data_IF_741651839576
#
_entry.id   IF_741651839576
#
_cell.length_a   1.000
_cell.length_b   1.000
_cell.length_c   1.000
_cell.angle_alpha   90.00
_cell.angle_beta   90.00
_cell.angle_gamma   90.00
#
_symmetry.space_group_name_H-M   'P 1'
#
loop_
_entity.id
_entity.type
_entity.pdbx_description
1 polymer ?
#
# COMPACT_ATOMS: atom_id res chain seq x y z
N UNK A 1 13.00 -14.16 -3.81
CA UNK A 1 12.23 -14.59 -5.01
C UNK A 1 11.51 -15.96 -4.95
N UNK A 2 10.35 -16.06 -4.97
CA UNK A 2 9.88 -17.04 -5.10
C UNK A 2 9.78 -17.09 -6.44
N UNK A 3 8.51 -18.45 -6.90
CA UNK A 3 8.00 -18.47 -8.84
C UNK A 3 6.84 -18.15 -8.44
N UNK A 4 6.42 -17.47 -7.43
CA UNK A 4 4.65 -17.03 -7.39
C UNK A 4 4.54 -15.37 -7.12
N UNK A 5 3.12 -15.24 -7.85
CA UNK A 5 2.91 -13.90 -8.08
C UNK A 5 1.63 -14.19 -6.92
N UNK A 6 1.58 -13.14 -6.32
CA UNK A 6 0.16 -12.83 -5.24
C UNK A 6 -0.26 -11.80 -6.15
N UNK A 7 -1.87 -12.07 -5.99
CA UNK A 7 -2.62 -10.69 -6.55
C UNK A 7 -3.57 -10.34 -5.79
N UNK A 8 -3.68 -8.83 -5.00
CA UNK A 8 -4.95 -8.87 -4.25
C UNK A 8 -6.17 -7.98 -5.08
N UNK A 9 -7.11 -8.80 -5.50
CA UNK A 9 -8.20 -8.43 -6.81
C UNK A 9 -9.64 -7.96 -5.54
N UNK A 10 -9.88 -6.55 -6.24
CA UNK A 10 -11.65 -6.57 -5.36
C UNK A 10 -12.47 -6.86 -6.61
N UNK A 11 -13.52 -7.24 -5.90
CA UNK A 11 -14.23 -7.44 -6.97
C UNK A 11 -15.31 -6.20 -7.19
N UNK A 12 -15.65 -5.50 -8.20
CA UNK A 12 -16.47 -4.10 -8.53
C UNK A 12 -17.35 -4.69 -9.49
N UNK A 13 -18.83 -4.20 -8.95
CA UNK A 13 -20.17 -4.11 -9.41
C UNK A 13 -19.74 -4.26 -11.11
N UNK A 14 -20.38 -5.14 -11.76
CA UNK A 14 -20.33 -5.07 -13.43
C UNK A 14 -18.65 -4.75 -13.74
N UNK A 15 -17.54 -5.62 -13.05
CA UNK A 15 -16.17 -5.74 -13.72
C UNK A 15 -15.65 -6.61 -14.52
N UNK A 16 -15.54 -6.71 -15.18
CA UNK A 16 -15.24 -7.85 -16.42
C UNK A 16 -14.45 -9.29 -16.00
N UNK A 17 -13.08 -8.26 -15.69
CA UNK A 17 -12.22 -9.07 -15.12
C UNK A 17 -12.29 -9.29 -13.89
N UNK A 18 -12.68 -8.46 -12.42
CA UNK A 18 -12.69 -9.32 -11.50
C UNK A 18 -14.09 -10.06 -11.30
N UNK A 19 -14.97 -9.94 -12.01
CA UNK A 19 -16.27 -10.35 -12.18
C UNK A 19 -15.70 -11.92 -12.92
N UNK A 20 -14.70 -12.26 -13.65
CA UNK A 20 -14.20 -13.70 -14.32
C UNK A 20 -13.41 -14.14 -13.21
N UNK A 21 -12.66 -13.37 -12.66
CA UNK A 21 -11.67 -13.67 -11.52
C UNK A 21 -12.32 -14.53 -10.13
N UNK A 22 -13.74 -13.72 -10.20
CA UNK A 22 -14.37 -14.08 -8.87
C UNK A 22 -15.27 -15.57 -8.74
N UNK A 23 -15.77 -15.52 -10.12
CA UNK A 23 -16.75 -16.45 -10.58
C UNK A 23 -16.32 -17.50 -12.01
N UNK A 24 -15.38 -17.24 -12.50
CA UNK A 24 -15.03 -18.66 -13.97
C UNK A 24 -13.99 -18.82 -13.66
N UNK A 25 -12.90 -18.20 -12.94
CA UNK A 25 -11.55 -18.68 -12.59
C UNK A 25 -11.42 -19.77 -11.97
N UNK A 26 -10.52 -20.72 -12.28
CA UNK A 26 -10.56 -22.44 -11.73
C UNK A 26 -8.95 -22.43 -11.33
N UNK A 27 -8.77 -22.93 -10.35
CA UNK A 27 -7.35 -23.86 -10.37
C UNK A 27 -6.90 -24.71 -11.02
N UNK A 28 -5.85 -24.59 -11.83
CA UNK A 28 -5.73 -25.11 -13.20
C UNK A 28 -5.38 -24.51 -14.84
N UNK A 29 -6.28 -23.09 -14.31
CA UNK A 29 -6.52 -22.46 -15.35
C UNK A 29 -5.51 -21.40 -15.82
N UNK A 30 -4.90 -21.40 -16.99
CA UNK A 30 -3.95 -20.21 -17.77
C UNK A 30 -4.44 -18.87 -17.73
N UNK A 31 -3.83 -18.10 -17.12
CA UNK A 31 -4.11 -16.45 -17.23
C UNK A 31 -2.50 -16.24 -17.81
N UNK A 32 -2.98 -15.00 -18.80
CA UNK A 32 -1.69 -14.04 -18.98
C UNK A 32 -1.82 -12.87 -18.09
N UNK A 33 -0.09 -12.81 -17.56
CA UNK A 33 0.06 -11.40 -17.48
C UNK A 33 1.11 -10.13 -17.82
N UNK A 34 0.67 -9.24 -17.99
CA UNK A 34 1.62 -8.58 -18.67
C UNK A 34 2.02 -7.54 -17.36
N UNK A 35 3.57 -7.29 -17.27
CA UNK A 35 4.08 -6.13 -16.32
C UNK A 35 5.65 -6.84 -16.07
N UNK A 36 6.18 -6.16 -14.99
CA UNK A 36 6.01 -5.33 -14.02
C UNK A 36 6.15 -3.59 -14.39
N UNK A 37 4.80 -3.28 -14.44
CA UNK A 37 4.18 -2.39 -14.55
C UNK A 37 4.43 -1.21 -13.45
N UNK A 38 4.81 0.41 -13.46
CA UNK A 38 4.71 1.23 -12.14
C UNK A 38 5.85 1.18 -11.77
N UNK A 39 5.63 2.35 -10.73
CA UNK A 39 7.26 3.07 -10.11
C UNK A 39 7.66 2.46 -8.57
N UNK A 40 6.22 1.94 -8.50
CA UNK A 40 6.47 1.80 -6.42
C UNK A 40 7.47 0.59 -6.55
N UNK A 41 8.08 0.00 -6.28
CA UNK A 41 9.03 -0.92 -6.11
C UNK A 41 10.22 -0.38 -5.28
N UNK A 42 10.84 -1.55 -4.36
CA UNK A 42 11.77 -1.35 -3.17
C UNK A 42 13.25 -0.59 -3.84
N UNK A 43 13.53 0.71 -3.23
CA UNK A 43 15.12 0.86 -3.73
C UNK A 43 15.93 0.66 -2.77
N UNK A 44 16.56 -0.82 -2.69
CA UNK A 44 17.30 -1.12 -1.60
C UNK A 44 18.66 -0.42 -1.11
N UNK A 45 18.88 1.07 -1.90
CA UNK A 45 19.83 1.51 -1.43
C UNK A 45 19.39 2.89 -0.52
N UNK A 46 18.55 2.43 -0.40
CA UNK A 46 17.81 4.00 0.71
C UNK A 46 17.86 3.25 2.04
N UNK A 47 18.92 4.09 2.86
CA UNK A 47 18.96 3.71 4.58
C UNK A 47 17.85 4.65 5.51
N UNK A 48 17.47 5.68 5.30
CA UNK A 48 16.51 6.54 5.64
C UNK A 48 15.40 5.99 5.70
N UNK A 49 14.33 6.58 6.51
CA UNK A 49 12.87 6.28 6.83
C UNK A 49 12.25 6.05 5.34
N UNK A 50 11.37 5.19 5.50
CA UNK A 50 10.04 5.05 4.47
C UNK A 50 8.58 5.07 5.01
N UNK A 51 7.91 5.85 4.11
CA UNK A 51 6.79 6.25 4.18
C UNK A 51 5.72 5.28 3.48
N UNK A 52 5.25 4.07 4.05
CA UNK A 52 4.34 3.22 3.35
C UNK A 52 2.90 3.87 3.54
N UNK A 53 2.18 3.87 1.66
CA UNK A 53 0.94 3.98 2.39
C UNK A 53 -0.14 3.28 1.36
N UNK A 54 -1.02 2.68 1.71
CA UNK A 54 -2.00 1.34 0.87
C UNK A 54 -3.43 1.98 1.40
N UNK A 55 -4.29 1.86 -0.08
CA UNK A 55 -5.50 2.25 -0.21
C UNK A 55 -6.22 0.89 -0.28
N UNK A 56 -6.84 0.23 -0.13
CA UNK A 56 -7.47 -0.93 -0.24
C UNK A 56 -6.58 -1.80 -0.77
N UNK A 57 -6.84 -2.64 -2.30
CA UNK A 57 -6.00 -3.65 -2.79
C UNK A 57 -4.42 -2.99 -2.88
N UNK A 58 -4.26 -1.51 -2.95
CA UNK A 58 -3.14 -0.81 -2.58
C UNK A 58 -2.31 -1.65 -1.85
N UNK A 59 -2.47 -2.37 -0.71
CA UNK A 59 -1.45 -3.27 0.15
C UNK A 59 -0.60 -4.16 -0.53
N UNK A 60 -1.02 -4.69 -1.44
CA UNK A 60 -0.54 -5.51 -2.23
C UNK A 60 1.31 -4.85 -2.54
N UNK A 61 1.24 -4.19 -3.25
CA UNK A 61 2.68 -3.76 -3.71
C UNK A 61 3.72 -2.92 -2.42
N UNK A 62 2.33 -2.40 -1.82
CA UNK A 62 3.02 -2.04 -0.39
C UNK A 62 3.96 -3.13 0.42
N UNK A 63 3.25 -4.27 0.58
CA UNK A 63 3.49 -5.62 1.31
C UNK A 63 4.60 -5.90 0.42
N UNK A 64 4.35 -5.84 -0.87
CA UNK A 64 5.70 -6.68 -1.43
C UNK A 64 7.38 -5.89 -1.28
N UNK A 65 7.05 -4.38 -1.20
CA UNK A 65 8.28 -3.47 -0.28
C UNK A 65 8.40 -4.22 1.11
N UNK A 66 7.46 -4.18 1.90
CA UNK A 66 7.94 -4.66 3.08
C UNK A 66 8.74 -5.67 3.27
N UNK A 67 7.86 -6.92 2.62
CA UNK A 67 8.42 -8.30 2.42
C UNK A 67 9.58 -8.09 1.83
N UNK A 68 9.90 -7.04 0.70
CA UNK A 68 11.49 -6.59 0.52
C UNK A 68 12.23 -6.54 1.21
N UNK A 69 12.51 -5.39 1.56
CA UNK A 69 13.23 -4.84 2.98
C UNK A 69 13.26 -6.16 4.16
N UNK A 70 12.63 -7.07 4.76
CA UNK A 70 13.02 -7.95 5.84
C UNK A 70 13.77 -8.89 4.85
N UNK A 71 13.32 -9.60 3.90
CA UNK A 71 14.53 -10.63 2.54
C UNK A 71 15.91 -9.75 2.50
N UNK A 72 16.02 -8.50 2.30
CA UNK A 72 16.88 -7.86 2.12
C UNK A 72 17.95 -7.73 3.43
N UNK A 73 16.98 -8.09 4.84
CA UNK A 73 17.86 -7.67 5.98
C UNK A 73 17.87 -5.89 6.17
N UNK A 74 17.26 -5.32 5.61
CA UNK A 74 17.25 -3.45 5.69
C UNK A 74 17.00 -3.69 6.90
N UNK A 75 17.74 -2.33 7.59
CA UNK A 75 16.90 -1.89 9.19
C UNK A 75 16.30 -0.88 8.63
N UNK A 76 15.98 -0.30 7.72
CA UNK A 76 15.06 1.30 7.85
C UNK A 76 13.78 1.31 8.69
N UNK A 77 13.80 2.02 9.12
CA UNK A 77 12.44 2.37 9.53
C UNK A 77 10.90 2.60 8.76
N UNK A 78 10.28 2.24 9.11
CA UNK A 78 9.03 1.75 8.20
C UNK A 78 7.70 2.52 9.22
N UNK A 79 6.81 3.26 8.46
CA UNK A 79 5.81 3.66 8.63
C UNK A 79 4.75 3.47 7.77
N UNK A 80 3.63 2.56 7.52
CA UNK A 80 2.68 2.18 6.86
C UNK A 80 1.78 2.76 7.61
N UNK A 81 0.90 3.36 6.46
CA UNK A 81 -0.60 3.62 7.12
C UNK A 81 -1.63 3.08 5.95
N UNK A 82 -2.38 2.36 6.24
CA UNK A 82 -3.40 1.30 5.59
C UNK A 82 -4.42 2.13 5.33
N UNK A 83 -4.89 2.78 4.86
CA UNK A 83 -6.37 3.64 4.53
C UNK A 83 -7.33 2.65 3.80
N UNK A 84 -8.53 2.37 4.69
CA UNK A 84 -9.73 1.48 3.90
C UNK A 84 -11.02 2.22 4.15
N UNK A 85 -12.23 2.44 3.97
CA UNK A 85 -13.62 3.13 3.47
C UNK A 85 -14.02 2.96 4.64
N UNK A 86 -14.16 1.48 4.87
CA UNK A 86 -14.83 1.50 6.40
C UNK A 86 -14.03 0.12 6.79
N UNK A 87 -14.71 -0.47 8.11
CA UNK A 87 -13.90 -1.74 8.97
C UNK A 87 -13.98 -2.89 8.22
N UNK A 88 -15.00 -3.14 7.36
CA UNK A 88 -15.04 -4.43 6.25
C UNK A 88 -14.45 -4.51 5.46
N UNK A 89 -13.71 -3.21 4.72
CA UNK A 89 -12.44 -3.03 3.43
C UNK A 89 -11.16 -3.93 4.90
N UNK A 90 -11.02 -3.90 5.77
CA UNK A 90 -9.82 -4.76 6.78
C UNK A 90 -9.33 -5.66 6.11
N UNK A 91 -8.20 -5.94 5.57
CA UNK A 91 -7.41 -7.30 5.37
C UNK A 91 -6.47 -7.30 5.51
N UNK A 92 -5.65 -8.62 6.00
CA UNK A 92 -3.93 -8.57 5.78
C UNK A 92 -3.39 -8.30 6.61
N UNK A 93 -4.07 -7.88 8.07
CA UNK A 93 -3.81 -7.45 9.46
C UNK A 93 -2.35 -8.55 10.14
N UNK A 94 -3.23 -9.92 9.92
CA UNK A 94 -1.97 -10.86 10.36
C UNK A 94 -0.71 -10.78 9.51
N UNK A 95 -0.91 -10.17 8.45
CA UNK A 95 0.10 -10.93 6.99
C UNK A 95 1.28 -9.37 8.06
N UNK A 96 0.68 -8.26 8.53
CA UNK A 96 1.06 -6.82 9.12
C UNK A 96 2.17 -7.33 10.20
N UNK A 97 0.90 -8.12 10.97
CA UNK A 97 1.51 -8.63 12.09
C UNK A 97 3.06 -8.90 12.58
N UNK A 98 2.19 -10.29 11.42
CA UNK A 98 4.19 -11.31 11.13
C UNK A 98 5.16 -10.75 10.82
N UNK A 99 4.77 -8.98 9.52
CA UNK A 99 6.14 -8.47 9.36
C UNK A 99 6.38 -7.73 10.92
N UNK A 100 5.69 -6.83 11.43
CA UNK A 100 6.53 -6.61 12.80
C UNK A 100 7.12 -7.27 13.53
N UNK A 101 6.79 -8.51 13.90
CA UNK A 101 7.71 -9.42 14.44
C UNK A 101 9.31 -10.23 13.63
N UNK A 102 8.97 -9.59 12.59
CA UNK A 102 10.14 -9.81 11.81
C UNK A 102 11.06 -8.54 11.30
N UNK A 103 10.34 -7.74 11.55
CA UNK A 103 10.84 -6.36 11.81
C UNK A 103 10.62 -5.30 12.45
N UNK A 104 11.03 -5.40 13.63
CA UNK A 104 10.54 -4.45 14.71
C UNK A 104 10.27 -3.16 14.66
N UNK A 105 10.67 -2.06 13.84
CA UNK A 105 10.76 -0.99 13.31
C UNK A 105 9.86 -0.44 12.41
N UNK A 106 9.30 -1.61 11.80
CA UNK A 106 8.14 -1.84 11.06
C UNK A 106 6.39 -0.74 12.24
N UNK A 107 5.84 -0.21 11.73
CA UNK A 107 5.03 0.66 12.63
C UNK A 107 3.61 0.28 11.70
N UNK A 108 2.37 0.07 12.04
CA UNK A 108 1.32 0.13 10.82
C UNK A 108 0.20 0.71 11.63
N UNK A 109 -0.05 1.46 10.79
CA UNK A 109 -1.53 2.44 11.10
C UNK A 109 -2.57 2.18 10.46
N UNK A 110 -3.90 1.57 10.31
CA UNK A 110 -4.70 1.13 9.71
C UNK A 110 -5.70 2.37 10.08
N UNK A 111 -6.50 3.20 9.31
CA UNK A 111 -6.76 4.20 8.76
C UNK A 111 -8.87 4.16 8.23
N UNK A 112 -9.77 4.21 9.04
CA UNK A 112 -10.92 4.14 8.40
C UNK A 112 -11.23 5.50 8.26
N UNK A 113 -12.23 5.31 6.84
CA UNK A 113 -12.34 6.85 6.86
C UNK A 113 -13.73 7.08 6.71
N UNK A 114 -14.73 5.93 7.12
CA UNK A 114 -15.94 6.33 7.23
C UNK A 114 -16.15 5.31 8.30
N UNK A 115 -17.84 5.39 9.05
CA UNK A 115 -18.34 3.77 10.10
C UNK A 115 -17.43 3.80 11.11
N UNK A 116 -18.28 3.04 11.98
CA UNK A 116 -17.08 2.18 12.91
C UNK A 116 -15.62 2.14 13.17
N UNK A 117 -14.82 2.31 13.64
CA UNK A 117 -13.48 2.05 13.74
C UNK A 117 -12.82 1.15 14.87
N UNK A 118 -13.89 0.40 15.33
CA UNK A 118 -13.19 -0.60 16.48
C UNK A 118 -11.55 -0.18 17.07
N UNK A 119 -11.31 0.67 18.02
CA UNK A 119 -9.85 1.35 17.80
C UNK A 119 -8.56 1.62 16.98
N UNK A 120 -9.21 1.43 15.63
CA UNK A 120 -8.91 2.02 14.73
C UNK A 120 -8.65 3.33 14.45
N UNK A 121 -7.45 3.92 14.23
CA UNK A 121 -7.50 5.68 13.90
C UNK A 121 -8.97 5.99 12.65
N UNK A 122 -9.50 6.91 12.69
CA UNK A 122 -10.18 7.49 12.23
C UNK A 122 -10.35 9.11 11.10
N UNK A 123 -11.01 8.94 10.03
CA UNK A 123 -10.51 9.54 8.87
C UNK A 123 -9.90 9.92 7.47
N UNK A 124 -9.13 10.84 6.93
CA UNK A 124 -7.96 9.82 5.85
C UNK A 124 -6.94 9.54 5.91
N UNK A 125 -6.15 8.93 5.41
CA UNK A 125 -4.74 8.46 5.74
C UNK A 125 -3.51 9.92 5.92
N UNK A 126 -4.41 11.36 4.80
CA UNK A 126 -3.56 12.24 5.05
C UNK A 126 -3.76 12.87 6.11
N UNK A 127 -5.03 12.87 6.72
CA UNK A 127 -5.12 13.75 7.92
C UNK A 127 -3.92 12.61 9.18
N UNK A 128 -3.93 11.68 9.06
CA UNK A 128 -3.04 10.75 10.08
C UNK A 128 -1.60 11.13 9.55
N UNK A 129 -1.20 10.84 8.98
CA UNK A 129 0.28 11.38 8.38
C UNK A 129 0.48 12.96 8.84
N UNK A 130 -0.39 13.94 8.58
CA UNK A 130 -0.36 15.42 9.14
C UNK A 130 -0.55 15.59 10.87
N UNK A 131 -1.00 14.50 11.39
CA UNK A 131 -1.09 14.82 12.77
C UNK A 131 -0.02 14.18 13.24
N UNK A 132 0.75 13.23 12.67
CA UNK A 132 1.81 12.23 13.02
C UNK A 132 3.02 12.89 12.89
N UNK A 133 2.99 13.48 11.86
CA UNK A 133 4.48 14.33 11.55
C UNK A 133 4.19 15.66 11.16
N UNK A 134 5.43 16.33 11.49
CA UNK A 134 5.72 18.05 11.20
C UNK A 134 6.24 17.96 9.68
N UNK A 135 7.56 16.93 9.62
CA UNK A 135 8.52 17.08 8.53
C UNK A 135 8.67 15.19 8.36
N UNK A 136 8.35 15.34 6.29
CA UNK A 136 8.80 14.04 6.23
C UNK A 136 10.47 14.23 5.54
N UNK A 137 11.73 15.38 6.07
CA UNK A 137 12.81 15.27 5.29
C UNK A 137 13.29 13.99 5.58
N UNK A 138 14.05 13.33 4.40
CA UNK A 138 15.19 12.20 4.41
C UNK A 138 14.06 10.87 4.05
N UNK A 139 12.64 11.47 4.34
CA UNK A 139 11.91 9.64 3.82
C UNK A 139 12.16 9.36 2.47
N UNK A 140 11.78 8.23 2.02
CA UNK A 140 11.00 7.40 0.74
C UNK A 140 9.56 7.50 1.17
N UNK A 141 8.60 7.47 -0.04
CA UNK A 141 7.41 7.63 0.16
C UNK A 141 7.27 6.46 -1.16
N UNK A 142 6.58 5.67 -0.61
CA UNK A 142 5.43 4.67 -1.21
C UNK A 142 3.90 4.53 -1.41
N UNK A 143 3.10 4.92 -2.41
CA UNK A 143 2.12 5.60 -2.42
C UNK A 143 1.41 4.14 -3.24
N UNK A 144 0.07 3.58 -3.06
CA UNK A 144 -0.54 2.38 -3.95
C UNK A 144 -2.23 2.38 -3.44
N UNK A 145 -2.85 2.65 -4.09
CA UNK A 145 -4.51 2.68 -4.11
C UNK A 145 -4.91 3.43 -5.07
N UNK A 146 -6.47 4.00 -4.53
CA UNK A 146 -7.43 4.91 -5.82
C UNK A 146 -6.45 6.04 -6.23
N UNK A 147 -6.39 6.27 -7.28
CA UNK A 147 -6.26 8.01 -7.86
C UNK A 147 -6.13 8.93 -6.83
N UNK A 148 -7.79 9.31 -6.10
CA UNK A 148 -7.71 10.45 -5.55
C UNK A 148 -6.73 10.62 -4.16
N UNK A 149 -6.32 9.03 -3.35
CA UNK A 149 -6.28 9.22 -2.35
C UNK A 149 -4.97 9.43 -2.83
N UNK A 150 -3.78 8.60 -3.63
CA UNK A 150 -2.60 8.57 -3.98
C UNK A 150 -1.93 9.93 -4.18
N UNK A 151 -2.91 10.77 -4.73
CA UNK A 151 -2.34 12.23 -5.35
C UNK A 151 -2.79 13.07 -4.10
N UNK A 152 -3.33 12.49 -3.48
CA UNK A 152 -3.72 13.63 -2.37
C UNK A 152 -2.45 13.51 -0.89
N UNK A 153 -1.81 11.88 -1.52
CA UNK A 153 -0.58 11.79 0.08
C UNK A 153 0.46 12.45 -1.04
N UNK A 154 0.62 12.69 -2.13
CA UNK A 154 1.96 12.58 -2.75
C UNK A 154 1.87 14.07 -2.96
N UNK A 155 0.91 15.17 -2.57
CA UNK A 155 1.13 16.20 -2.51
C UNK A 155 1.40 16.49 -1.06
N UNK A 156 0.61 16.20 0.05
CA UNK A 156 1.28 16.38 1.43
C UNK A 156 2.49 16.00 1.72
N UNK A 157 2.97 14.92 1.20
CA UNK A 157 4.44 14.46 1.41
C UNK A 157 5.47 15.01 0.64
N UNK A 158 4.97 15.73 0.14
CA UNK A 158 6.07 16.60 -0.98
C UNK A 158 5.98 17.92 0.16
N UNK A 159 5.30 18.78 0.38
CA UNK A 159 4.50 19.92 1.15
C UNK A 159 5.30 19.49 2.14
N UNK A 160 6.04 18.29 2.55
CA UNK A 160 6.46 18.08 4.11
C UNK A 160 7.63 17.75 4.05
N UNK A 161 8.21 18.12 2.81
CA UNK A 161 9.71 17.54 2.85
C UNK A 161 10.43 16.69 1.91
N UNK A 162 9.84 15.76 1.44
CA UNK A 162 9.57 14.51 1.00
C UNK A 162 10.10 15.12 -0.91
N UNK A 163 11.18 14.88 -1.28
CA UNK A 163 11.94 14.95 -2.50
C UNK A 163 10.33 14.50 -3.75
N UNK A 164 10.59 15.41 -4.67
CA UNK A 164 9.52 14.42 -5.56
C UNK A 164 10.08 13.54 -6.07
N UNK A 165 11.26 13.58 -6.48
CA UNK A 165 11.72 12.17 -6.91
C UNK A 165 11.93 11.12 -6.01
N UNK A 166 11.86 11.12 -4.74
CA UNK A 166 11.78 10.08 -3.84
C UNK A 166 10.17 9.87 -3.37
N UNK A 167 9.37 10.10 -4.10
CA UNK A 167 7.52 9.57 -4.17
C UNK A 167 7.74 8.72 -5.85
N UNK A 168 7.34 7.36 -4.91
CA UNK A 168 7.28 6.14 -6.00
C UNK A 168 5.73 5.83 -5.17
N UNK A 169 4.86 6.42 -6.19
CA UNK A 169 3.54 6.05 -6.62
C UNK A 169 2.90 5.12 -7.59
N UNK A 170 1.98 4.07 -7.66
CA UNK A 170 0.99 3.81 -8.19
C UNK A 170 -0.20 4.15 -7.62
N UNK A 171 -1.34 4.44 -8.73
CA UNK A 171 -2.98 4.87 -8.69
C UNK A 171 -3.41 3.83 -9.65
N UNK A 172 -4.37 3.34 -9.22
CA UNK A 172 -5.65 2.46 -9.24
C UNK A 172 -6.55 2.99 -10.75
N UNK A 173 -6.15 3.43 -11.61
CA UNK A 173 -7.29 3.71 -12.48
C UNK A 173 -8.14 3.04 -13.12
N UNK A 174 -9.33 2.75 -12.83
CA UNK A 174 -10.43 2.19 -13.34
C UNK A 174 -10.16 2.08 -15.00
N UNK A 175 -10.35 0.69 -15.81
CA UNK A 175 -9.86 0.70 -17.06
C UNK A 175 -11.78 1.24 -17.69
N UNK A 176 -11.96 2.12 -18.18
CA UNK A 176 -12.84 2.30 -18.77
C UNK A 176 -13.68 3.24 -18.76
N UNK A 177 -13.10 4.33 -17.99
CA UNK A 177 -13.72 5.74 -17.99
C UNK A 177 -13.59 6.51 -18.97
#
# INVERSE_FOLDING_TARGET
LDDTLEFHIRLVPQGRVTGYVANELRVGDTVRVSGPMGSAYLRRQHTGPMLCVAGGTGLAPILSIVRGVVAAGMGNPIHLYFGVRSERDIYGVEWLQALQRQHPQLQVHVVVASGPAQGHRTGLVTDAIARDWRSLEGFRAYLCGAPPMVEATALLVTQMGVLPEQVYADAFYASGT
#
